data_IF_219611392676
#
_entry.id   IF_219611392676
#
_cell.length_a   1.000
_cell.length_b   1.000
_cell.length_c   1.000
_cell.angle_alpha   90.00
_cell.angle_beta   90.00
_cell.angle_gamma   90.00
#
_symmetry.space_group_name_H-M   'P 1'
#
loop_
_entity.id
_entity.type
_entity.pdbx_description
1 polymer ?
#
# COMPACT_ATOMS: atom_id res chain seq x y z
N UNK A 1 -11.73 -30.80 -11.61
CA UNK A 1 -11.85 -29.73 -11.84
C UNK A 1 -10.77 -29.44 -13.43
N UNK A 2 -9.64 -29.24 -12.71
CA UNK A 2 -8.42 -29.02 -13.05
C UNK A 2 -8.25 -29.33 -15.04
N UNK A 3 -8.25 -30.75 -14.96
CA UNK A 3 -8.18 -31.23 -15.92
C UNK A 3 -9.08 -31.15 -17.27
N UNK A 4 -10.51 -30.78 -16.45
CA UNK A 4 -11.61 -30.50 -17.45
C UNK A 4 -11.64 -28.66 -18.05
N UNK A 5 -10.82 -28.27 -17.26
CA UNK A 5 -10.85 -26.72 -17.68
C UNK A 5 -9.29 -27.07 -18.79
N UNK A 6 -8.57 -27.53 -18.27
CA UNK A 6 -7.52 -27.59 -19.76
C UNK A 6 -8.24 -28.11 -20.94
N UNK A 7 -9.30 -28.90 -20.88
CA UNK A 7 -9.06 -29.52 -21.79
C UNK A 7 -10.18 -28.49 -22.78
N UNK A 8 -10.97 -27.79 -22.19
CA UNK A 8 -11.82 -26.70 -22.53
C UNK A 8 -10.85 -25.72 -23.48
N UNK A 9 -9.84 -25.32 -22.88
CA UNK A 9 -8.68 -24.30 -23.41
C UNK A 9 -8.18 -24.94 -24.79
N UNK A 10 -8.03 -25.98 -24.79
CA UNK A 10 -7.16 -27.00 -25.80
C UNK A 10 -7.97 -26.73 -26.80
N UNK A 11 -9.22 -27.19 -26.73
CA UNK A 11 -10.30 -27.36 -27.61
C UNK A 11 -10.89 -26.14 -28.69
N UNK A 12 -10.21 -24.96 -28.03
CA UNK A 12 -10.35 -23.80 -28.30
C UNK A 12 -11.65 -22.85 -27.66
N UNK A 13 -11.66 -23.47 -26.44
CA UNK A 13 -12.71 -22.02 -25.80
C UNK A 13 -12.08 -20.81 -25.23
N UNK A 14 -12.06 -19.78 -25.14
CA UNK A 14 -11.67 -18.50 -25.16
C UNK A 14 -12.35 -17.87 -23.71
N UNK A 15 -11.85 -17.87 -22.82
CA UNK A 15 -12.05 -17.35 -21.69
C UNK A 15 -12.84 -15.82 -21.47
N UNK A 16 -12.06 -14.92 -22.53
CA UNK A 16 -12.29 -13.75 -22.49
C UNK A 16 -13.93 -13.76 -23.26
N UNK A 17 -14.26 -14.28 -23.93
CA UNK A 17 -15.66 -14.49 -24.12
C UNK A 17 -16.71 -14.84 -23.79
N UNK A 18 -16.18 -15.36 -22.23
CA UNK A 18 -17.35 -15.68 -21.39
C UNK A 18 -17.50 -14.40 -20.41
N UNK A 19 -19.57 -14.52 -20.96
CA UNK A 19 -19.87 -13.38 -20.09
C UNK A 19 -19.71 -13.12 -18.53
N UNK A 20 -19.22 -11.68 -17.97
CA UNK A 20 -19.43 -11.66 -16.58
C UNK A 20 -21.22 -11.68 -16.28
N UNK A 21 -21.00 -11.81 -15.02
CA UNK A 21 -22.28 -11.84 -13.93
C UNK A 21 -22.78 -10.37 -14.61
N UNK A 22 -22.52 -9.07 -14.80
CA UNK A 22 -22.52 -7.98 -14.83
C UNK A 22 -23.36 -7.88 -16.58
N UNK A 23 -23.35 -8.77 -17.12
CA UNK A 23 -23.82 -8.99 -18.32
C UNK A 23 -24.58 -9.14 -18.77
N UNK A 24 -25.00 -10.52 -17.85
CA UNK A 24 -26.58 -11.51 -18.06
C UNK A 24 -28.05 -10.34 -18.23
N UNK A 25 -28.56 -11.57 -19.79
CA UNK A 25 -29.68 -10.70 -20.08
C UNK A 25 -29.76 -10.10 -20.85
N UNK A 26 -28.23 -9.40 -21.25
CA UNK A 26 -28.38 -8.72 -22.86
C UNK A 26 -28.09 -9.58 -24.11
N UNK A 27 -28.84 -9.61 -25.02
CA UNK A 27 -28.40 -10.04 -26.36
C UNK A 27 -27.40 -9.31 -27.15
N UNK A 28 -26.48 -9.23 -26.97
CA UNK A 28 -25.79 -8.49 -28.02
C UNK A 28 -24.35 -8.80 -28.05
N UNK A 29 -23.33 -7.81 -28.54
CA UNK A 29 -21.76 -8.24 -28.73
C UNK A 29 -21.27 -7.65 -26.85
N UNK A 30 -19.94 -8.04 -26.69
CA UNK A 30 -19.29 -8.24 -25.53
C UNK A 30 -19.13 -6.55 -25.39
N UNK A 31 -19.49 -5.52 -24.48
CA UNK A 31 -18.93 -4.50 -24.27
C UNK A 31 -17.46 -4.33 -24.49
N UNK A 32 -16.83 -3.33 -25.74
CA UNK A 32 -15.61 -3.53 -25.70
C UNK A 32 -14.46 -2.50 -24.83
N UNK A 33 -15.46 -1.60 -24.34
CA UNK A 33 -14.39 -0.58 -23.86
C UNK A 33 -14.53 -0.69 -21.83
N UNK A 34 -13.55 -0.98 -21.03
CA UNK A 34 -13.53 -1.01 -19.62
C UNK A 34 -14.37 0.09 -19.18
N UNK A 35 -14.90 -0.41 -17.80
CA UNK A 35 -15.81 0.83 -17.23
C UNK A 35 -14.96 1.29 -16.67
N UNK A 36 -14.54 2.92 -17.55
CA UNK A 36 -14.10 3.53 -16.27
C UNK A 36 -14.20 3.43 -14.67
N UNK A 37 -13.15 3.38 -13.63
CA UNK A 37 -13.22 3.38 -12.34
C UNK A 37 -14.69 5.04 -11.72
N UNK A 38 -15.10 5.04 -10.81
CA UNK A 38 -15.77 6.14 -10.23
C UNK A 38 -14.62 7.16 -10.27
N UNK A 39 -14.90 8.64 -11.08
CA UNK A 39 -14.30 9.52 -10.56
C UNK A 39 -13.55 10.36 -9.58
N UNK A 40 -12.66 10.05 -8.82
CA UNK A 40 -11.57 10.32 -7.90
C UNK A 40 -10.94 11.47 -8.90
N UNK A 41 -11.40 12.87 -8.42
CA UNK A 41 -10.96 14.01 -9.04
C UNK A 41 -9.32 13.71 -8.32
N UNK A 42 -8.24 13.79 -9.46
CA UNK A 42 -6.44 13.50 -9.07
C UNK A 42 -6.32 14.74 -7.92
N UNK A 43 -6.50 15.65 -8.15
CA UNK A 43 -6.42 17.04 -7.31
C UNK A 43 -7.15 16.64 -5.76
N UNK A 44 -7.98 15.94 -5.20
CA UNK A 44 -8.20 15.78 -4.14
C UNK A 44 -7.50 14.81 -3.20
N UNK A 45 -6.54 13.74 -3.95
CA UNK A 45 -6.36 13.26 -3.43
C UNK A 45 -4.68 13.69 -3.25
N UNK A 46 -4.18 14.09 -3.97
CA UNK A 46 -3.09 14.79 -3.83
C UNK A 46 -3.13 15.59 -2.66
N UNK A 47 -3.97 16.31 -2.37
CA UNK A 47 -4.01 17.41 -0.69
C UNK A 47 -4.20 16.87 0.24
N UNK A 48 -4.91 15.17 0.25
CA UNK A 48 -5.10 14.51 1.09
C UNK A 48 -3.46 13.68 1.65
N UNK A 49 -3.02 13.17 0.50
CA UNK A 49 -1.21 12.64 0.71
C UNK A 49 -0.54 13.81 1.81
N UNK A 50 -0.90 15.08 0.75
CA UNK A 50 0.07 16.35 1.18
C UNK A 50 0.30 16.55 2.74
N UNK A 51 -1.09 16.42 3.09
CA UNK A 51 -1.73 16.72 4.58
C UNK A 51 -1.80 15.40 5.50
N UNK A 52 -1.61 14.22 5.26
CA UNK A 52 -1.65 13.24 6.19
C UNK A 52 0.40 13.24 5.95
N UNK A 53 0.83 13.67 5.18
CA UNK A 53 2.11 13.25 5.57
C UNK A 53 2.70 14.65 6.31
N UNK A 54 2.25 15.72 6.30
CA UNK A 54 2.58 17.19 7.12
C UNK A 54 2.75 16.72 8.80
N UNK A 55 0.91 15.70 8.81
CA UNK A 55 0.76 15.53 10.10
C UNK A 55 1.32 14.38 10.50
N UNK A 56 1.88 13.57 9.80
CA UNK A 56 2.61 12.58 10.54
C UNK A 56 4.30 12.75 11.02
N UNK A 57 4.80 13.69 10.50
CA UNK A 57 5.64 14.12 11.22
C UNK A 57 5.67 15.10 12.01
N UNK A 58 6.65 15.17 13.43
CA UNK A 58 7.10 16.51 14.12
C UNK A 58 6.99 17.54 13.77
N UNK A 59 6.78 18.70 14.22
CA UNK A 59 6.99 20.57 13.64
C UNK A 59 8.34 20.75 13.62
N UNK A 60 8.79 21.20 12.49
CA UNK A 60 10.04 21.57 12.74
C UNK A 60 10.79 22.44 13.64
N UNK A 61 9.58 22.75 14.29
CA UNK A 61 10.02 23.60 15.84
C UNK A 61 10.42 22.81 16.63
N UNK A 62 10.02 21.34 16.64
CA UNK A 62 10.20 20.75 18.01
C UNK A 62 11.24 19.74 17.96
N UNK A 63 12.32 19.22 17.01
CA UNK A 63 13.08 18.55 16.43
C UNK A 63 13.98 18.81 16.98
N UNK A 64 13.93 17.44 18.50
CA UNK A 64 15.41 17.14 19.02
C UNK A 64 16.36 16.34 18.19
N UNK A 65 17.58 17.35 18.46
CA UNK A 65 18.66 16.53 17.34
C UNK A 65 19.51 16.21 18.79
N UNK A 66 19.53 15.97 19.78
CA UNK A 66 20.11 15.23 20.88
C UNK A 66 21.33 14.33 20.71
N UNK A 67 20.64 13.51 19.97
CA UNK A 67 20.97 12.08 19.47
C UNK A 67 21.38 11.87 18.04
N UNK A 68 20.99 13.16 17.38
CA UNK A 68 22.08 13.16 15.89
C UNK A 68 22.98 13.29 16.06
N UNK A 69 23.83 12.71 15.36
CA UNK A 69 25.18 12.43 15.02
C UNK A 69 25.61 12.93 13.69
N UNK A 70 26.62 13.77 13.21
CA UNK A 70 26.55 14.11 12.16
C UNK A 70 28.00 13.09 11.34
N UNK A 71 27.92 11.91 10.23
CA UNK A 71 28.55 10.95 9.83
C UNK A 71 29.64 11.51 9.22
N UNK A 72 30.27 12.20 10.19
CA UNK A 72 31.74 12.83 9.60
C UNK A 72 32.98 11.88 8.83
N UNK A 73 32.67 10.58 9.56
CA UNK A 73 33.48 9.57 9.25
C UNK A 73 32.88 8.42 9.70
N UNK A 74 32.81 7.15 8.77
CA UNK A 74 32.73 5.90 9.14
C UNK A 74 33.13 5.38 10.77
N UNK A 75 32.38 5.51 11.65
CA UNK A 75 32.80 4.90 13.06
C UNK A 75 32.94 3.13 13.06
N UNK A 76 33.71 2.84 12.51
CA UNK A 76 34.42 1.43 12.68
C UNK A 76 34.55 0.86 13.95
N UNK A 77 33.50 1.16 14.95
CA UNK A 77 33.56 0.74 16.16
C UNK A 77 32.65 -0.54 16.40
N UNK A 78 32.53 -1.42 17.48
CA UNK A 78 32.15 -2.71 17.27
C UNK A 78 30.63 -2.05 17.61
N UNK A 79 29.70 -2.53 16.65
CA UNK A 79 28.07 -2.88 17.47
C UNK A 79 27.70 -2.94 17.78
N UNK A 80 27.34 -2.50 18.87
CA UNK A 80 26.97 -2.96 20.37
C UNK A 80 25.61 -3.43 20.45
N UNK A 81 24.99 -4.47 21.19
CA UNK A 81 23.77 -4.89 21.41
C UNK A 81 22.89 -3.64 21.91
N UNK A 82 23.38 -2.53 22.41
CA UNK A 82 22.58 -1.17 22.63
C UNK A 82 22.28 -0.43 21.16
N UNK A 83 22.92 -0.15 19.93
CA UNK A 83 22.91 0.15 18.71
C UNK A 83 22.14 -1.08 17.95
N UNK A 84 21.73 -2.38 18.27
CA UNK A 84 21.00 -3.30 17.62
C UNK A 84 19.61 -2.68 18.29
N UNK A 85 19.32 -2.60 19.46
CA UNK A 85 18.36 -2.40 20.06
C UNK A 85 17.35 -1.09 19.74
N UNK A 86 18.78 0.33 19.76
CA UNK A 86 17.85 1.22 19.25
C UNK A 86 17.93 1.55 17.57
N UNK A 87 18.03 0.64 16.70
CA UNK A 87 17.49 0.37 15.92
C UNK A 87 15.99 -0.37 15.83
N UNK A 88 16.17 -1.41 16.40
CA UNK A 88 14.81 -1.64 16.06
C UNK A 88 13.47 -1.02 17.27
N UNK A 89 13.79 0.17 18.17
CA UNK A 89 12.74 0.95 19.04
C UNK A 89 12.88 2.21 17.42
N UNK A 90 13.70 2.56 16.67
CA UNK A 90 13.44 3.65 15.74
C UNK A 90 13.28 2.73 14.49
N UNK A 91 12.78 1.98 14.44
CA UNK A 91 11.85 0.80 13.22
C UNK A 91 10.67 0.48 13.88
N UNK A 92 10.07 0.54 15.37
CA UNK A 92 9.29 -0.27 15.69
C UNK A 92 8.16 1.32 15.21
N UNK A 93 8.87 2.30 15.94
CA UNK A 93 8.31 3.69 16.34
C UNK A 93 8.10 4.24 14.91
N UNK A 94 8.45 3.91 13.76
CA UNK A 94 8.38 4.44 12.68
C UNK A 94 7.49 3.62 11.63
N UNK A 95 7.40 2.48 12.03
CA UNK A 95 6.48 1.58 11.50
C UNK A 95 4.59 2.17 12.62
N UNK A 96 5.04 2.74 13.69
CA UNK A 96 3.59 3.22 13.80
C UNK A 96 3.36 4.76 13.17
N UNK A 97 4.23 5.36 12.93
CA UNK A 97 3.87 6.37 12.63
C UNK A 97 3.38 6.79 10.79
N UNK A 98 3.43 4.88 10.42
CA UNK A 98 3.28 4.90 9.36
C UNK A 98 1.83 4.07 9.13
N UNK A 99 1.31 3.68 9.96
CA UNK A 99 0.63 3.20 10.09
C UNK A 99 -0.69 4.37 10.37
N UNK A 100 -0.52 4.95 11.53
CA UNK A 100 -0.89 6.73 11.32
C UNK A 100 -1.01 7.65 10.36
N UNK A 101 -0.27 7.33 9.63
CA UNK A 101 -0.13 7.95 8.23
C UNK A 101 -1.05 7.71 7.37
N UNK A 102 -1.02 6.27 7.23
CA UNK A 102 -2.10 5.10 6.19
C UNK A 102 -3.46 5.71 6.32
N UNK A 103 -3.34 5.81 7.91
CA UNK A 103 -5.11 5.76 8.17
C UNK A 103 -6.10 7.30 7.74
N UNK A 104 -4.86 7.91 7.24
CA UNK A 104 -5.32 9.61 7.15
C UNK A 104 -5.66 9.46 5.18
N UNK A 105 -5.02 8.43 4.89
CA UNK A 105 -5.12 8.66 3.42
C UNK A 105 -6.50 8.30 2.96
N UNK A 106 -7.37 8.52 2.21
CA UNK A 106 -8.64 8.37 1.58
C UNK A 106 -8.35 6.96 0.97
N UNK A 107 -9.83 6.18 1.58
CA UNK A 107 -9.63 4.89 0.96
C UNK A 107 -8.76 3.69 1.54
N UNK A 108 -7.76 4.01 2.58
CA UNK A 108 -7.30 3.08 2.94
C UNK A 108 -8.03 2.50 4.04
N UNK A 109 -8.85 3.20 4.58
CA UNK A 109 -10.30 2.21 5.70
C UNK A 109 -11.31 1.09 5.24
N UNK A 110 -11.17 1.11 3.60
CA UNK A 110 -12.37 0.17 3.51
C UNK A 110 -11.81 -1.22 2.67
N UNK A 111 -10.51 -1.31 2.78
CA UNK A 111 -10.29 -2.49 3.11
C UNK A 111 -10.65 -3.40 4.42
N UNK A 112 -10.57 -4.83 4.61
CA UNK A 112 -10.69 -5.50 5.72
C UNK A 112 -8.93 -5.28 6.37
N UNK A 113 -9.02 -4.96 8.35
CA UNK A 113 -8.33 -4.73 8.85
C UNK A 113 -7.13 -5.71 8.40
N UNK A 114 -7.74 -7.18 8.05
CA UNK A 114 -6.69 -7.82 7.91
C UNK A 114 -5.71 -7.38 6.60
N UNK A 115 -6.56 -6.67 5.48
CA UNK A 115 -6.42 -6.59 4.52
C UNK A 115 -5.41 -5.11 4.57
N UNK A 116 -5.30 -4.20 5.55
CA UNK A 116 -4.77 -2.94 5.91
C UNK A 116 -3.42 -3.66 6.60
N UNK A 117 -3.16 -4.53 7.65
CA UNK A 117 -1.75 -5.06 8.05
C UNK A 117 -1.44 -5.40 7.04
N UNK A 118 -1.66 -6.56 5.88
CA UNK A 118 -1.35 -7.03 5.26
C UNK A 118 -0.61 -5.69 4.21
N UNK A 119 -1.34 -4.64 3.99
CA UNK A 119 -0.68 -3.85 2.98
C UNK A 119 0.16 -3.21 3.58
N UNK A 120 0.34 -2.97 5.25
CA UNK A 120 1.45 -1.65 5.67
C UNK A 120 2.69 -3.35 5.99
N UNK A 121 2.66 -4.58 5.96
CA UNK A 121 3.58 -5.50 6.22
C UNK A 121 4.05 -5.73 4.97
N UNK A 122 3.76 -5.56 4.19
CA UNK A 122 4.16 -6.13 2.96
C UNK A 122 4.55 -4.76 1.67
N UNK A 123 4.87 -3.82 2.72
CA UNK A 123 5.27 -2.14 2.10
C UNK A 123 6.29 -2.13 3.00
N UNK A 124 6.51 -2.08 4.34
CA UNK A 124 7.77 -1.68 5.63
C UNK A 124 8.72 -2.67 5.57
N UNK A 125 8.83 -4.20 5.05
CA UNK A 125 9.87 -5.10 5.34
C UNK A 125 10.58 -5.30 3.59
#
# INVERSE_FOLDING_TARGET
>A
QFCRFQKCLAVGMVKEVVRTDSLKGRRGRLPSKPKQPPDASPANLLTSLVRAHLDSGPSTAKLDYSKFQELVLPHFGKEDAGDVQQFYDLLSASLEVIRKWAEKIPGFAEPSPGDQDLLLDSAFL
#
